data_IF_685010953751
#
_entry.id   IF_685010953751
#
_cell.length_a   1.000
_cell.length_b   1.000
_cell.length_c   1.000
_cell.angle_alpha   90.00
_cell.angle_beta   90.00
_cell.angle_gamma   90.00
#
_symmetry.space_group_name_H-M   'P 1'
#
loop_
_entity.id
_entity.type
_entity.pdbx_description
1 polymer ?
#
# COMPACT_ATOMS: atom_id res chain seq x y z
N UNK A 1 -13.18 -3.91 -12.92
CA UNK A 1 -11.73 -3.45 -13.93
C UNK A 1 -10.94 -3.81 -13.80
N UNK A 2 -10.22 -4.43 -14.48
CA UNK A 2 -8.49 -5.30 -13.59
C UNK A 2 -7.66 -4.63 -13.42
N UNK A 3 -7.04 -5.33 -12.43
CA UNK A 3 -5.43 -5.03 -11.48
C UNK A 3 -4.97 -5.87 -11.60
N UNK A 4 -4.00 -5.54 -12.30
CA UNK A 4 -2.50 -6.36 -11.79
C UNK A 4 -1.71 -6.08 -10.84
N UNK A 5 -1.35 -7.11 -10.04
CA UNK A 5 -0.28 -7.23 -8.82
C UNK A 5 0.48 -7.74 -9.20
N UNK A 6 1.94 -7.33 -9.20
CA UNK A 6 3.26 -7.48 -9.33
C UNK A 6 4.00 -7.55 -8.27
N UNK A 7 4.71 -8.66 -7.39
CA UNK A 7 4.99 -8.14 -5.76
C UNK A 7 5.64 -9.54 -5.44
N UNK A 8 6.41 -9.50 -4.18
CA UNK A 8 6.31 -10.97 -3.53
C UNK A 8 5.49 -11.41 -3.00
N UNK A 9 5.57 -12.98 -3.00
CA UNK A 9 4.81 -14.02 -2.03
C UNK A 9 6.00 -14.76 -1.24
N UNK A 10 5.70 -14.77 -0.14
CA UNK A 10 6.53 -14.54 1.08
C UNK A 10 5.52 -15.60 1.90
N UNK A 11 6.63 -15.93 2.99
CA UNK A 11 6.17 -16.75 4.03
C UNK A 11 7.69 -15.90 5.03
N UNK A 12 6.52 -15.52 6.01
CA UNK A 12 7.44 -14.57 7.35
C UNK A 12 7.31 -15.05 8.38
N UNK A 13 8.29 -14.73 9.31
CA UNK A 13 8.32 -14.85 10.81
C UNK A 13 8.27 -13.86 11.77
N UNK A 14 7.58 -13.35 12.40
CA UNK A 14 7.44 -12.46 12.79
C UNK A 14 7.26 -12.15 14.76
N UNK A 15 8.19 -11.51 15.00
CA UNK A 15 7.85 -11.45 16.32
C UNK A 15 7.38 -10.23 17.09
N UNK A 16 6.88 -9.85 17.91
CA UNK A 16 6.40 -8.76 18.71
C UNK A 16 6.75 -8.52 20.04
N UNK A 17 6.50 -7.56 20.60
CA UNK A 17 6.91 -7.71 22.22
C UNK A 17 5.94 -8.57 22.88
N UNK A 18 4.65 -8.89 22.27
CA UNK A 18 3.51 -9.20 22.44
C UNK A 18 3.41 -10.95 22.65
N UNK A 19 3.66 -11.40 21.10
CA UNK A 19 3.92 -12.84 20.82
C UNK A 19 4.43 -13.04 19.86
N UNK A 20 4.85 -14.25 18.90
CA UNK A 20 5.33 -14.16 17.93
C UNK A 20 4.60 -15.28 16.80
N UNK A 21 4.82 -15.32 15.26
CA UNK A 21 3.80 -15.95 14.60
C UNK A 21 5.15 -16.58 13.48
N UNK A 22 5.64 -17.58 13.54
CA UNK A 22 6.37 -18.56 12.36
C UNK A 22 5.63 -19.02 11.75
N UNK A 23 6.32 -18.94 10.19
CA UNK A 23 5.77 -19.12 8.72
C UNK A 23 4.47 -18.84 8.59
N UNK A 24 4.09 -17.46 8.66
CA UNK A 24 2.81 -17.12 8.81
C UNK A 24 2.89 -16.67 6.90
N UNK A 25 1.88 -16.49 6.56
CA UNK A 25 1.74 -15.90 4.69
C UNK A 25 1.79 -14.49 4.77
N UNK A 26 2.93 -13.83 4.02
CA UNK A 26 3.37 -13.16 3.72
C UNK A 26 3.83 -12.76 2.10
N UNK A 27 4.55 -11.56 1.92
CA UNK A 27 4.77 -10.82 0.64
C UNK A 27 3.68 -10.05 0.14
N UNK A 28 4.27 -8.89 -0.63
CA UNK A 28 3.80 -7.27 -0.76
C UNK A 28 2.45 -7.76 -1.77
N UNK A 29 2.46 -8.31 -2.73
CA UNK A 29 1.42 -8.91 -3.67
C UNK A 29 0.30 -9.74 -2.82
N UNK A 30 0.59 -10.73 -2.14
CA UNK A 30 -0.32 -11.27 -1.12
C UNK A 30 -1.52 -10.19 -0.46
N UNK A 31 -0.96 -9.58 0.24
CA UNK A 31 -1.50 -8.15 1.12
C UNK A 31 -2.24 -7.45 -0.05
N UNK A 32 -1.39 -6.96 -0.90
CA UNK A 32 -2.08 -5.41 -1.58
C UNK A 32 -3.74 -6.52 -1.85
N UNK A 33 -3.30 -7.88 -2.84
CA UNK A 33 -4.51 -8.28 -3.66
C UNK A 33 -5.30 -9.00 -2.53
N UNK A 34 -5.56 -9.54 -1.58
CA UNK A 34 -6.78 -9.75 -0.55
C UNK A 34 -7.30 -8.07 0.42
N UNK A 35 -6.70 -7.24 0.41
CA UNK A 35 -7.05 -6.22 0.74
C UNK A 35 -7.89 -5.00 -0.86
N UNK A 36 -7.29 -5.64 -1.96
CA UNK A 36 -8.09 -5.25 -2.90
C UNK A 36 -9.65 -6.04 -3.70
N UNK A 37 -9.26 -6.91 -3.03
CA UNK A 37 -10.42 -7.97 -2.99
C UNK A 37 -11.72 -7.64 -2.34
N UNK A 38 -12.09 -6.50 -1.25
CA UNK A 38 -13.33 -6.03 -0.98
C UNK A 38 -13.55 -5.11 -1.98
N UNK A 39 -13.02 -4.41 -2.83
CA UNK A 39 -13.67 -3.71 -3.73
C UNK A 39 -14.19 -4.09 -5.16
N UNK A 40 -12.53 -4.73 -6.16
CA UNK A 40 -12.36 -5.60 -7.26
C UNK A 40 -12.81 -6.69 -6.77
N UNK A 41 -13.73 -7.37 -8.14
CA UNK A 41 -14.03 -8.48 -8.32
C UNK A 41 -12.42 -9.31 -8.20
N UNK A 42 -12.53 -10.66 -7.59
CA UNK A 42 -11.69 -11.60 -7.63
C UNK A 42 -10.97 -11.54 -9.12
N UNK A 43 -12.06 -11.95 -9.83
CA UNK A 43 -11.24 -12.68 -11.06
C UNK A 43 -11.10 -11.33 -11.78
N UNK A 44 -11.12 -10.01 -11.61
CA UNK A 44 -10.31 -9.05 -12.23
C UNK A 44 -8.65 -8.75 -11.57
N UNK A 45 -8.56 -9.75 -10.33
CA UNK A 45 -7.04 -9.34 -9.72
C UNK A 45 -6.39 -10.24 -10.32
N UNK A 46 -5.12 -10.28 -11.21
CA UNK A 46 -4.28 -11.06 -11.92
C UNK A 46 -2.97 -10.99 -10.66
N UNK A 47 -2.61 -11.98 -10.68
CA UNK A 47 -1.09 -12.25 -9.79
C UNK A 47 0.24 -12.27 -10.69
N UNK A 48 1.54 -12.06 -9.85
CA UNK A 48 2.22 -12.15 -10.83
C UNK A 48 3.87 -12.20 -10.11
N UNK A 49 4.28 -12.65 -9.98
CA UNK A 49 5.42 -13.62 -8.30
C UNK A 49 6.05 -14.48 -8.70
N UNK A 50 6.65 -14.98 -7.84
CA UNK A 50 7.44 -16.28 -7.84
C UNK A 50 7.46 -17.50 -6.44
N UNK A 51 7.21 -18.26 -6.44
CA UNK A 51 7.22 -18.91 -4.78
C UNK A 51 7.91 -20.48 -5.10
N UNK A 52 8.30 -21.24 -4.15
CA UNK A 52 9.13 -22.40 -4.30
C UNK A 52 7.72 -23.39 -3.82
N UNK A 53 8.34 -24.78 -4.41
CA UNK A 53 7.17 -25.87 -3.87
C UNK A 53 7.05 -26.10 -2.41
N UNK A 54 7.33 -24.92 -1.66
CA UNK A 54 7.08 -24.83 -0.48
C UNK A 54 6.03 -24.40 0.24
N UNK A 55 5.71 -23.40 -0.52
CA UNK A 55 4.51 -22.11 -0.74
C UNK A 55 3.50 -23.32 -0.14
N UNK A 56 2.75 -21.94 1.23
CA UNK A 56 2.00 -23.07 1.89
C UNK A 56 0.29 -23.25 1.29
N UNK A 57 0.18 -24.27 1.01
CA UNK A 57 -1.81 -25.12 0.65
C UNK A 57 -2.26 -24.10 0.55
N UNK A 58 -2.74 -23.62 2.14
CA UNK A 58 -3.38 -23.04 2.36
C UNK A 58 -3.71 -21.20 1.91
N UNK A 59 -2.68 -21.58 1.50
CA UNK A 59 -2.37 -19.63 0.29
C UNK A 59 -2.80 -20.13 -0.97
N UNK A 60 -2.66 -21.00 -1.74
CA UNK A 60 -3.55 -21.71 -2.76
C UNK A 60 -4.81 -21.61 -2.44
N UNK A 61 -5.45 -22.06 -2.09
CA UNK A 61 -6.99 -22.56 -1.62
C UNK A 61 -7.80 -20.84 -1.07
N UNK A 62 -6.85 -20.07 -0.33
CA UNK A 62 -7.00 -18.77 -0.19
C UNK A 62 -7.45 -17.69 -1.39
N UNK A 63 -6.08 -18.01 -2.52
CA UNK A 63 -6.55 -17.04 -3.54
C UNK A 63 -7.37 -17.76 -4.63
N UNK A 64 -7.33 -19.05 -4.72
CA UNK A 64 -8.58 -19.67 -5.36
C UNK A 64 -10.07 -18.87 -4.47
N UNK A 65 -10.40 -19.43 -3.59
CA UNK A 65 -11.50 -18.94 -2.83
C UNK A 65 -11.51 -17.23 -2.80
N UNK A 66 -10.48 -16.47 -3.21
CA UNK A 66 -10.95 -15.06 -3.52
C UNK A 66 -11.21 -15.15 -5.38
N UNK A 67 -10.75 -15.93 -5.63
CA UNK A 67 -10.97 -15.39 -7.23
C UNK A 67 -9.69 -15.28 -7.87
N UNK A 68 -8.66 -15.25 -7.47
CA UNK A 68 -7.56 -14.73 -7.69
C UNK A 68 -6.96 -15.05 -9.43
N UNK A 69 -6.78 -14.64 -10.20
CA UNK A 69 -5.79 -15.46 -11.59
C UNK A 69 -4.26 -15.47 -11.13
N UNK A 70 -4.09 -16.85 -10.96
CA UNK A 70 -2.26 -16.83 -10.20
C UNK A 70 -1.97 -17.17 -11.32
N UNK A 71 -2.09 -17.31 -12.99
CA UNK A 71 -1.26 -17.73 -13.79
C UNK A 71 -0.39 -17.13 -14.32
N UNK A 72 0.13 -15.92 -13.22
CA UNK A 72 1.39 -15.20 -13.28
C UNK A 72 2.11 -15.63 -12.08
N UNK A 73 1.82 -16.21 -11.24
CA UNK A 73 2.60 -16.89 -10.31
C UNK A 73 3.61 -17.97 -10.84
N UNK A 74 5.20 -17.88 -10.91
CA UNK A 74 5.92 -19.27 -11.51
C UNK A 74 6.24 -20.07 -9.52
N UNK A 75 5.90 -21.29 -10.30
CA UNK A 75 6.00 -22.35 -9.38
C UNK A 75 7.20 -23.13 -9.39
N UNK A 76 8.59 -22.78 -9.03
CA UNK A 76 9.92 -23.63 -8.91
C UNK A 76 10.14 -24.37 -8.18
N UNK A 77 9.62 -26.00 -8.65
CA UNK A 77 10.19 -27.35 -8.42
C UNK A 77 11.81 -27.51 -7.80
N UNK A 78 11.51 -27.85 -6.71
CA UNK A 78 12.32 -28.20 -5.30
C UNK A 78 13.71 -26.85 -4.98
N UNK A 79 12.41 -25.72 -5.03
CA UNK A 79 12.83 -24.36 -4.79
C UNK A 79 12.25 -24.09 -3.37
N UNK A 80 12.97 -23.22 -2.64
CA UNK A 80 11.99 -22.88 -1.58
C UNK A 80 11.63 -21.19 -1.73
N UNK A 81 10.54 -20.88 -0.91
CA UNK A 81 9.47 -19.26 -1.24
C UNK A 81 10.80 -18.66 -0.55
N UNK A 82 10.41 -17.34 -0.85
CA UNK A 82 11.12 -16.29 -0.25
C UNK A 82 10.70 -16.12 1.24
N UNK A 83 11.41 -16.01 1.83
CA UNK A 83 11.64 -15.68 3.51
C UNK A 83 12.13 -14.81 4.42
N UNK A 84 11.11 -13.97 5.01
CA UNK A 84 11.96 -13.25 6.00
C UNK A 84 11.01 -13.27 7.25
N UNK A 85 12.50 -12.89 8.20
CA UNK A 85 11.88 -12.61 9.47
C UNK A 85 12.43 -11.82 10.26
N UNK A 86 11.58 -11.02 10.91
CA UNK A 86 11.50 -9.79 11.87
C UNK A 86 10.86 -9.68 13.14
N UNK A 87 11.55 -8.68 13.61
CA UNK A 87 11.41 -8.66 15.48
C UNK A 87 11.40 -7.12 15.25
N UNK A 88 9.80 -6.76 15.80
CA UNK A 88 9.51 -5.48 16.04
C UNK A 88 9.48 -5.46 17.54
N UNK A 89 9.99 -3.41 18.05
CA UNK A 89 10.25 -2.87 19.09
C UNK A 89 9.29 -2.97 19.75
N UNK A 90 8.99 -2.31 20.96
CA UNK A 90 7.96 -1.91 21.61
C UNK A 90 7.10 -0.73 21.21
N UNK A 91 7.79 -0.06 20.25
CA UNK A 91 6.67 1.11 19.71
C UNK A 91 6.07 0.52 18.37
N UNK A 92 5.85 -0.65 17.68
CA UNK A 92 5.80 -1.42 16.89
C UNK A 92 5.58 -0.61 15.70
N UNK A 93 6.80 0.46 15.34
CA UNK A 93 6.72 0.93 14.34
C UNK A 93 7.97 0.78 13.93
N UNK A 94 9.00 0.39 14.81
CA UNK A 94 10.99 0.03 14.41
C UNK A 94 10.87 -1.01 14.33
N UNK A 95 11.74 -1.63 13.81
CA UNK A 95 12.09 -3.75 13.24
C UNK A 95 13.44 -3.49 12.93
N UNK A 96 13.37 -4.62 13.65
CA UNK A 96 15.16 -5.47 13.18
C UNK A 96 14.70 -6.37 12.13
N UNK A 97 15.30 -6.64 11.25
CA UNK A 97 15.68 -7.88 10.30
C UNK A 97 16.50 -8.69 10.81
N UNK A 98 15.80 -9.66 10.98
CA UNK A 98 16.32 -11.02 11.05
C UNK A 98 16.92 -11.95 10.92
N UNK A 99 16.14 -12.04 9.34
CA UNK A 99 16.77 -12.98 8.26
C UNK A 99 15.96 -12.69 7.08
N UNK A 100 16.53 -12.76 5.92
CA UNK A 100 15.90 -12.29 4.61
C UNK A 100 16.88 -13.39 3.41
N UNK A 101 15.66 -14.73 3.45
CA UNK A 101 16.29 -15.72 2.31
C UNK A 101 15.64 -15.70 1.28
N UNK A 102 16.17 -15.05 0.18
CA UNK A 102 15.55 -14.58 -1.26
C UNK A 102 15.25 -15.75 -1.50
N UNK A 103 15.14 -16.86 -1.55
CA UNK A 103 15.75 -18.08 -2.06
C UNK A 103 15.09 -18.29 -3.72
N UNK A 104 13.68 -18.22 -4.33
CA UNK A 104 13.69 -18.37 -5.53
C UNK A 104 13.44 -17.13 -6.19
N UNK A 105 12.98 -16.31 -5.04
CA UNK A 105 13.22 -14.69 -5.40
C UNK A 105 14.28 -13.92 -6.12
N UNK A 106 15.51 -14.40 -5.73
CA UNK A 106 16.88 -14.09 -5.97
C UNK A 106 16.82 -14.10 -7.66
N UNK A 107 16.26 -14.83 -8.10
CA UNK A 107 16.31 -15.36 -9.86
C UNK A 107 15.02 -14.90 -10.46
N UNK A 108 13.99 -14.36 -9.44
CA UNK A 108 13.09 -13.89 -10.24
C UNK A 108 12.85 -13.06 -11.53
N UNK A 109 12.57 -13.58 -12.29
CA UNK A 109 12.04 -12.78 -13.75
C UNK A 109 10.59 -12.17 -13.92
N UNK A 110 9.63 -11.13 -13.93
CA UNK A 110 8.65 -11.46 -14.11
C UNK A 110 8.19 -11.24 -15.36
N UNK A 111 7.01 -12.39 -15.53
CA UNK A 111 6.55 -12.16 -16.90
C UNK A 111 5.34 -12.68 -16.34
N UNK A 112 4.51 -11.29 -17.38
CA UNK A 112 3.32 -10.79 -17.38
C UNK A 112 2.19 -11.85 -18.75
N UNK A 113 1.39 -12.71 -18.11
CA UNK A 113 0.99 -13.13 -19.45
C UNK A 113 -0.03 -12.78 -19.85
N UNK A 114 -0.21 -12.94 -21.00
CA UNK A 114 -0.18 -12.40 -22.08
C UNK A 114 -1.78 -11.95 -21.42
N UNK A 115 -3.29 -12.23 -21.32
CA UNK A 115 -4.34 -11.75 -20.99
C UNK A 115 -4.47 -10.38 -20.00
N UNK A 116 -3.15 -10.39 -19.11
CA UNK A 116 -2.47 -9.33 -18.18
C UNK A 116 -1.82 -8.13 -18.97
N UNK A 117 -1.52 -7.94 -20.09
CA UNK A 117 -0.54 -7.01 -20.70
C UNK A 117 -1.06 -5.82 -20.91
N UNK A 118 -2.31 -5.82 -20.55
CA UNK A 118 -3.44 -4.26 -20.78
C UNK A 118 -4.39 -4.66 -19.51
N UNK A 119 -3.56 -4.28 -18.59
CA UNK A 119 -4.37 -4.17 -17.47
C UNK A 119 -5.12 -2.23 -17.24
N UNK A 120 -6.16 -2.23 -16.91
CA UNK A 120 -6.35 -0.89 -16.04
C UNK A 120 -5.68 -0.80 -15.35
N UNK A 121 -5.31 -0.90 -14.08
CA UNK A 121 -4.49 -1.06 -13.16
C UNK A 121 -3.18 -1.60 -12.73
N UNK A 122 -2.16 -1.04 -12.58
CA UNK A 122 -0.94 -1.80 -12.35
C UNK A 122 -0.15 -1.23 -10.96
N UNK A 123 -0.61 -2.05 -10.05
CA UNK A 123 0.68 -2.26 -8.82
C UNK A 123 1.70 -2.60 -9.27
N UNK A 124 2.94 -2.08 -8.29
CA UNK A 124 3.75 -2.81 -8.54
C UNK A 124 4.51 -2.90 -6.91
N UNK A 125 4.43 -3.77 -6.39
CA UNK A 125 4.68 -3.88 -4.27
C UNK A 125 6.36 -4.02 -4.51
N UNK A 126 6.39 -3.85 -3.69
CA UNK A 126 8.13 -4.15 -3.01
C UNK A 126 8.95 -4.87 -3.85
N UNK A 127 9.29 -5.04 -4.65
CA UNK A 127 10.16 -5.35 -5.06
C UNK A 127 11.39 -4.63 -6.07
N UNK A 128 12.46 -5.36 -6.88
CA UNK A 128 14.13 -4.32 -7.67
C UNK A 128 13.16 -3.82 -8.32
N UNK A 129 13.91 -2.58 -8.15
CA UNK A 129 12.82 -1.01 -9.20
C UNK A 129 13.00 -1.57 -10.69
N UNK A 130 14.36 -2.55 -10.96
CA UNK A 130 14.43 -2.60 -12.32
C UNK A 130 13.36 -3.89 -12.91
N UNK A 131 13.17 -4.88 -11.95
CA UNK A 131 12.51 -5.15 -12.35
C UNK A 131 10.68 -5.04 -12.65
N UNK A 132 10.21 -3.40 -11.26
CA UNK A 132 9.33 -3.35 -11.75
C UNK A 132 9.22 -2.50 -13.29
N UNK A 133 10.27 -1.96 -13.47
CA UNK A 133 10.20 -1.45 -14.92
C UNK A 133 10.18 -2.62 -16.08
N UNK A 134 10.83 -3.36 -16.16
CA UNK A 134 10.36 -4.83 -16.65
C UNK A 134 9.00 -4.87 -17.03
N UNK A 135 8.48 -4.88 -15.97
CA UNK A 135 7.03 -5.34 -16.03
C UNK A 135 5.86 -4.33 -16.81
N UNK A 136 6.35 -2.92 -16.51
CA UNK A 136 5.55 -1.60 -17.22
C UNK A 136 6.32 -2.32 -18.81
N UNK A 137 7.55 -2.45 -19.02
CA UNK A 137 7.72 -2.51 -20.48
C UNK A 137 6.92 -3.85 -21.31
N UNK A 138 6.27 -4.26 -20.32
CA UNK A 138 5.54 -5.35 -21.05
C UNK A 138 4.33 -5.33 -21.18
N UNK A 139 3.91 -3.95 -20.65
CA UNK A 139 2.36 -3.70 -21.32
C UNK A 139 2.23 -3.12 -22.24
N UNK A 140 1.00 -3.60 -22.92
CA UNK A 140 0.62 -3.59 -24.57
C UNK A 140 -0.04 -2.23 -24.37
N UNK A 141 -0.75 -2.20 -23.59
CA UNK A 141 -1.74 -0.54 -23.19
C UNK A 141 -0.97 -0.07 -22.29
N UNK A 142 -1.35 1.49 -21.99
CA UNK A 142 -0.63 2.26 -20.75
C UNK A 142 -1.94 1.73 -20.19
N UNK A 143 -2.11 1.46 -18.40
CA UNK A 143 -2.85 1.58 -17.40
C UNK A 143 -3.06 3.03 -17.63
N UNK A 144 -4.52 2.92 -16.81
CA UNK A 144 -5.48 4.24 -16.30
C UNK A 144 -4.09 4.87 -14.71
N UNK A 145 -3.77 3.95 -14.09
CA UNK A 145 -2.76 4.02 -13.00
C UNK A 145 -1.96 2.72 -13.16
N UNK A 146 -0.57 3.48 -12.71
CA UNK A 146 1.17 2.57 -12.46
C UNK A 146 1.34 3.17 -11.25
N UNK A 147 0.72 2.48 -10.00
CA UNK A 147 1.75 3.15 -8.98
C UNK A 147 2.73 1.67 -8.33
N UNK A 148 3.19 2.41 -7.85
CA UNK A 148 4.44 1.76 -7.20
C UNK A 148 4.80 1.71 -5.43
N UNK A 149 5.43 0.96 -4.86
CA UNK A 149 6.21 1.06 -3.88
C UNK A 149 7.40 0.97 -3.95
N UNK A 150 8.12 1.25 -2.91
CA UNK A 150 9.53 1.24 -2.50
C UNK A 150 10.14 1.04 -1.11
N UNK A 151 11.50 0.59 -1.10
CA UNK A 151 11.82 0.52 0.48
C UNK A 151 12.95 1.27 0.74
N UNK A 152 13.62 1.62 1.73
CA UNK A 152 15.20 2.11 2.17
C UNK A 152 16.90 1.62 1.21
N UNK A 153 16.11 -0.26 1.22
CA UNK A 153 17.17 -1.05 0.50
C UNK A 153 17.66 -0.35 -1.24
N UNK A 154 16.37 -0.02 -1.67
CA UNK A 154 16.14 0.66 -3.30
C UNK A 154 16.41 1.69 -2.94
N UNK A 155 16.33 2.53 -2.27
CA UNK A 155 16.61 3.85 -1.86
C UNK A 155 18.44 4.16 -2.08
N UNK A 156 18.95 3.54 -1.40
CA UNK A 156 20.23 3.67 -1.06
C UNK A 156 20.81 2.52 -2.25
N UNK A 157 20.31 1.35 -2.75
CA UNK A 157 21.29 0.38 -2.95
C UNK A 157 20.94 0.23 -4.76
N UNK A 158 20.03 0.92 -5.17
CA UNK A 158 19.44 0.75 -6.55
C UNK A 158 19.24 2.08 -7.11
N UNK A 159 19.18 3.61 -6.69
CA UNK A 159 18.86 4.42 -7.01
C UNK A 159 18.39 5.20 -8.51
N UNK A 160 19.21 4.29 -9.09
CA UNK A 160 19.71 5.12 -10.39
C UNK A 160 18.12 4.85 -11.06
N UNK A 161 17.65 2.91 -10.78
CA UNK A 161 16.55 2.03 -10.89
C UNK A 161 15.23 2.62 -11.30
N UNK A 162 15.56 3.04 -9.43
CA UNK A 162 14.44 3.94 -9.10
C UNK A 162 13.75 4.75 -9.71
N UNK A 163 14.79 5.96 -9.87
CA UNK A 163 14.26 6.86 -10.66
C UNK A 163 14.06 6.71 -12.13
N UNK A 164 14.75 5.39 -13.28
CA UNK A 164 13.73 5.42 -14.69
C UNK A 164 12.41 5.05 -14.20
N UNK A 165 12.42 4.22 -12.74
CA UNK A 165 11.12 3.50 -12.50
C UNK A 165 10.02 4.83 -12.38
N UNK A 166 10.40 5.72 -11.29
CA UNK A 166 9.75 6.88 -11.13
C UNK A 166 9.06 7.62 -12.27
N UNK A 167 9.90 7.63 -13.14
CA UNK A 167 9.70 8.48 -13.94
C UNK A 167 8.91 8.06 -15.16
N UNK A 168 7.99 6.83 -14.93
CA UNK A 168 7.09 5.48 -15.79
C UNK A 168 5.95 5.30 -14.65
N UNK A 169 5.61 6.15 -13.59
CA UNK A 169 4.61 5.25 -12.51
C UNK A 169 3.60 7.29 -12.60
N UNK A 170 2.63 6.77 -12.33
CA UNK A 170 1.46 8.26 -12.08
C UNK A 170 1.76 8.07 -10.39
N UNK A 171 1.93 7.41 -9.38
CA UNK A 171 1.71 7.23 -8.42
C UNK A 171 2.65 6.44 -7.16
N UNK A 172 3.04 6.90 -6.37
CA UNK A 172 4.00 6.95 -5.14
C UNK A 172 3.41 6.51 -3.85
N UNK A 173 3.49 5.22 -3.58
CA UNK A 173 3.12 5.21 -1.63
C UNK A 173 4.27 4.37 -1.08
N UNK A 174 4.89 5.66 0.06
CA UNK A 174 6.01 5.63 0.12
C UNK A 174 6.00 6.05 1.76
N UNK A 175 6.99 5.40 2.95
CA UNK A 175 6.68 6.28 4.03
C UNK A 175 7.42 7.32 4.44
N UNK A 176 7.30 7.89 5.52
CA UNK A 176 7.60 8.91 5.70
C UNK A 176 9.67 9.02 6.31
N UNK A 177 9.91 8.04 6.25
CA UNK A 177 11.27 7.83 6.53
C UNK A 177 12.17 8.00 5.48
N UNK A 178 11.49 6.78 4.40
CA UNK A 178 11.68 6.43 2.75
C UNK A 178 11.61 8.05 2.13
N UNK A 179 10.43 8.93 2.22
CA UNK A 179 10.23 9.88 1.57
C UNK A 179 11.60 11.08 2.03
N UNK A 180 12.12 11.07 3.38
CA UNK A 180 13.29 11.81 3.74
C UNK A 180 14.18 11.66 3.20
N UNK A 181 14.64 10.16 3.17
CA UNK A 181 15.46 9.36 2.72
C UNK A 181 16.09 9.92 0.95
N UNK A 182 15.23 9.25 0.48
CA UNK A 182 14.84 9.89 -1.23
C UNK A 182 14.87 10.90 -1.79
N UNK A 183 14.50 12.32 -0.71
CA UNK A 183 14.56 13.53 -0.94
C UNK A 183 15.64 14.42 -0.54
N UNK A 184 16.22 13.96 0.76
CA UNK A 184 17.21 14.43 1.47
C UNK A 184 16.84 15.67 2.05
N UNK A 185 15.38 15.21 2.52
CA UNK A 185 15.04 16.72 3.41
C UNK A 185 13.90 16.42 4.55
N UNK A 186 13.89 16.88 5.52
CA UNK A 186 13.30 17.11 6.69
C UNK A 186 11.16 17.06 6.58
N UNK A 187 11.36 18.25 5.93
CA UNK A 187 9.88 18.35 5.59
C UNK A 187 9.16 17.30 4.56
N UNK A 188 8.41 16.71 5.27
CA UNK A 188 7.36 15.95 4.51
C UNK A 188 6.40 16.55 3.64
N UNK A 189 5.93 17.61 3.22
CA UNK A 189 6.00 18.64 2.23
C UNK A 189 6.40 18.93 1.00
N UNK A 190 7.81 19.31 1.92
CA UNK A 190 8.93 19.21 0.78
C UNK A 190 9.05 18.29 -0.17
N UNK A 191 9.29 17.05 0.35
CA UNK A 191 9.47 15.62 0.07
C UNK A 191 8.08 15.09 -1.45
N UNK A 192 6.43 15.10 -0.51
CA UNK A 192 5.67 15.38 -1.26
C UNK A 192 5.94 15.93 -2.69
N UNK A 193 5.83 17.17 -2.83
CA UNK A 193 6.20 17.96 -3.86
C UNK A 193 7.81 17.63 -5.29
N UNK A 194 8.21 17.56 -4.02
CA UNK A 194 9.25 16.75 -5.04
C UNK A 194 9.74 15.52 -5.59
N UNK A 195 8.85 14.77 -4.99
CA UNK A 195 8.74 13.06 -5.10
C UNK A 195 7.86 13.43 -6.65
N UNK A 196 6.62 13.92 -6.49
CA UNK A 196 5.52 14.64 -7.43
C UNK A 196 6.19 14.55 -8.85
N UNK A 197 7.58 15.60 -8.74
CA UNK A 197 8.57 15.84 -9.87
C UNK A 197 8.97 14.57 -10.70
N UNK A 198 9.29 13.70 -9.37
CA UNK A 198 10.35 12.50 -10.15
C UNK A 198 9.25 11.35 -11.24
N UNK A 199 7.54 11.73 -10.63
CA UNK A 199 6.76 11.11 -11.52
C UNK A 199 6.95 11.60 -13.26
N UNK A 200 5.95 9.99 -13.82
CA UNK A 200 5.31 10.23 -15.00
C UNK A 200 4.88 11.80 -15.23
N UNK A 201 4.96 12.72 -16.54
CA UNK A 201 4.76 14.05 -16.19
C UNK A 201 3.11 13.99 -17.28
N UNK A 202 2.86 12.99 -17.75
CA UNK A 202 1.83 12.83 -18.76
C UNK A 202 0.27 11.91 -17.88
N UNK A 203 0.06 12.34 -16.76
CA UNK A 203 -0.99 12.27 -16.28
C UNK A 203 -1.08 12.59 -14.39
N UNK A 204 -2.49 12.65 -13.80
CA UNK A 204 -1.96 12.54 -12.65
C UNK A 204 -0.52 12.34 -11.78
N UNK A 205 0.05 13.50 -11.11
CA UNK A 205 1.32 12.88 -10.08
C UNK A 205 0.43 12.72 -8.46
N UNK A 206 0.78 11.24 -8.42
CA UNK A 206 0.16 10.98 -6.82
C UNK A 206 1.07 10.49 -5.72
N UNK A 207 1.40 10.76 -4.94
CA UNK A 207 2.34 10.32 -3.86
C UNK A 207 1.51 10.51 -2.29
N UNK A 208 2.25 9.40 -1.76
CA UNK A 208 0.95 9.01 -0.81
C UNK A 208 1.68 8.71 0.08
N UNK A 209 2.12 9.85 1.00
CA UNK A 209 3.38 9.40 2.29
C UNK A 209 2.70 8.66 3.56
N UNK A 210 2.50 7.69 4.11
CA UNK A 210 2.60 6.81 5.26
C UNK A 210 3.15 7.22 6.32
N UNK A 211 2.96 7.72 7.31
CA UNK A 211 3.07 7.73 8.76
C UNK A 211 2.87 7.27 10.20
N UNK A 212 2.36 5.86 9.71
CA UNK A 212 2.18 5.06 10.61
C UNK A 212 1.38 4.94 12.00
N UNK A 213 1.40 5.60 12.41
CA UNK A 213 -0.14 5.88 13.41
C UNK A 213 -0.23 7.39 13.33
N UNK A 214 0.61 8.13 12.52
CA UNK A 214 0.19 9.62 12.47
C UNK A 214 -0.74 9.84 10.93
N UNK A 215 -1.20 8.31 10.20
CA UNK A 215 -1.69 8.53 9.04
C UNK A 215 -0.96 8.92 8.13
N UNK A 216 -1.48 9.72 7.04
CA UNK A 216 -0.65 9.55 5.70
C UNK A 216 -0.92 10.89 5.16
N UNK A 217 -0.15 11.38 3.92
CA UNK A 217 -0.55 12.79 3.37
C UNK A 217 -0.17 12.21 1.66
N UNK A 218 -1.63 12.86 1.25
CA UNK A 218 -1.98 12.61 -0.07
C UNK A 218 -1.51 13.95 -0.88
N UNK A 219 -0.58 13.85 -1.80
CA UNK A 219 -0.17 14.87 -2.71
C UNK A 219 -1.14 14.74 -4.40
N UNK A 220 -1.83 15.40 -5.02
CA UNK A 220 -2.76 15.42 -5.86
C UNK A 220 -2.35 16.58 -6.86
N UNK A 221 -1.53 16.39 -7.74
CA UNK A 221 -1.53 17.42 -8.74
C UNK A 221 -0.76 18.91 -7.14
N UNK A 222 -1.75 20.07 -7.04
CA UNK A 222 -1.66 21.49 -6.23
C UNK A 222 -2.37 20.80 -5.20
N UNK A 223 -2.72 19.92 -4.94
CA UNK A 223 -3.90 19.51 -4.00
C UNK A 223 -2.96 18.77 -2.50
N UNK A 224 -3.20 18.49 -1.33
CA UNK A 224 -2.76 18.28 -0.32
C UNK A 224 -3.78 17.88 0.45
N UNK A 225 -3.72 16.13 1.47
CA UNK A 225 -4.96 16.08 1.77
C UNK A 225 -4.16 15.38 2.98
N UNK A 226 -4.41 15.55 4.50
CA UNK A 226 -4.20 14.85 5.44
C UNK A 226 -5.01 13.92 6.04
N UNK A 227 -4.68 12.40 5.98
CA UNK A 227 -6.22 11.78 6.80
C UNK A 227 -5.56 11.37 7.71
N UNK A 228 -6.02 10.94 8.76
CA UNK A 228 -5.30 10.49 10.39
C UNK A 228 -5.69 9.00 9.96
N UNK A 229 -4.63 8.23 10.83
CA UNK A 229 -4.63 6.85 11.31
C UNK A 229 -6.40 6.72 12.41
N UNK A 230 -6.24 5.40 11.59
CA UNK A 230 -7.47 4.48 12.78
C UNK A 230 -6.92 4.14 13.78
N UNK A 231 -7.32 5.23 15.11
CA UNK A 231 -6.61 5.04 16.75
C UNK A 231 -7.27 3.34 16.87
N UNK A 232 -5.99 2.23 16.81
CA UNK A 232 -6.39 1.35 17.77
C UNK A 232 -5.40 1.07 18.85
N UNK A 233 -6.77 0.56 19.69
CA UNK A 233 -6.51 0.53 21.02
C UNK A 233 -4.81 -0.40 21.23
N UNK A 234 -4.89 -2.10 20.45
CA UNK A 234 -4.02 -3.03 20.28
C UNK A 234 -3.56 -3.06 18.69
N UNK A 235 -2.46 -3.11 18.88
CA UNK A 235 -1.43 -3.57 17.34
C UNK A 235 -0.94 -5.05 18.21
N UNK A 236 -1.65 -5.98 17.00
CA UNK A 236 -0.40 -7.22 17.08
C UNK A 236 0.41 -7.43 16.38
N UNK A 237 0.34 -6.70 14.55
CA UNK A 237 1.34 -6.87 13.80
C UNK A 237 1.10 -6.09 12.81
N UNK A 238 2.30 -5.22 13.29
CA UNK A 238 2.25 -4.20 11.88
C UNK A 238 2.57 -4.86 10.67
N UNK A 239 2.96 -6.13 9.94
CA UNK A 239 3.72 -6.15 9.11
C UNK A 239 2.48 -6.63 8.22
N UNK A 240 2.75 -6.07 6.30
CA UNK A 240 1.93 -5.61 5.33
C UNK A 240 1.13 -4.59 5.72
N UNK A 241 1.34 -3.60 6.66
CA UNK A 241 0.10 -2.62 6.67
C UNK A 241 0.27 -1.47 5.84
N UNK A 242 1.29 -1.83 5.20
CA UNK A 242 1.35 -0.70 4.13
C UNK A 242 1.26 -1.10 3.23
N UNK A 243 1.28 -2.28 2.78
CA UNK A 243 0.63 -3.13 1.73
C UNK A 243 -0.96 -3.15 1.49
N UNK A 244 -1.74 -3.53 2.53
CA UNK A 244 -2.92 -3.33 2.90
C UNK A 244 -3.35 -2.29 2.62
N UNK A 245 -3.11 -1.08 2.65
CA UNK A 245 -3.29 0.30 2.74
C UNK A 245 -3.05 0.17 1.19
N UNK A 246 -2.06 0.05 0.51
CA UNK A 246 -1.91 -0.25 -0.70
C UNK A 246 -3.12 -1.19 -1.30
N UNK A 247 -3.37 -1.99 -1.27
CA UNK A 247 -4.47 -2.85 -1.63
C UNK A 247 -5.98 -2.07 -1.39
N UNK A 248 -6.44 -1.31 0.13
CA UNK A 248 -7.49 -0.79 -0.02
C UNK A 248 -7.79 0.46 -0.91
N UNK A 249 -6.15 1.16 -1.18
CA UNK A 249 -6.63 2.68 -2.11
C UNK A 249 -6.98 2.21 -3.49
N UNK A 250 -5.95 0.93 -3.92
CA UNK A 250 -6.07 0.54 -5.46
C UNK A 250 -7.66 -0.07 -5.85
N UNK A 251 -7.78 -1.17 -4.99
CA UNK A 251 -9.13 -1.64 -4.92
C UNK A 251 -10.61 -0.83 -4.80
N UNK A 252 -10.18 0.24 -4.06
CA UNK A 252 -11.73 1.28 -3.98
C UNK A 252 -11.43 1.98 -5.45
N UNK A 253 -10.51 2.15 -5.99
CA UNK A 253 -10.06 3.23 -6.99
C UNK A 253 -10.90 2.86 -8.38
N UNK A 254 -10.97 1.20 -8.88
CA UNK A 254 -10.96 -0.08 -9.63
C UNK A 254 -12.93 0.24 -9.40
N UNK A 255 -13.12 0.97 -8.80
CA UNK A 255 -14.81 1.32 -9.28
C UNK A 255 -14.89 2.37 -9.53
N UNK A 256 -14.08 3.20 -10.27
CA UNK A 256 -14.49 4.65 -10.94
C UNK A 256 -13.79 4.44 -12.22
N UNK A 257 -14.61 4.91 -13.20
CA UNK A 257 -13.70 5.54 -14.52
C UNK A 257 -12.73 6.49 -14.93
N UNK A 258 -12.88 7.20 -13.97
CA UNK A 258 -12.08 8.71 -13.83
C UNK A 258 -11.06 8.51 -12.05
N UNK A 259 -10.14 9.06 -12.36
CA UNK A 259 -8.82 9.25 -11.15
C UNK A 259 -9.52 10.93 -10.84
N UNK A 260 -10.22 11.12 -9.61
CA UNK A 260 -10.37 12.11 -9.44
C UNK A 260 -10.28 13.02 -7.52
N UNK A 261 -9.39 13.78 -7.54
CA UNK A 261 -8.50 14.24 -6.51
C UNK A 261 -9.74 13.65 -5.18
N UNK A 262 -11.14 13.74 -5.23
CA UNK A 262 -12.43 13.52 -4.13
C UNK A 262 -12.25 11.75 -4.00
N UNK A 263 -11.96 11.36 -4.95
CA UNK A 263 -12.21 10.10 -5.18
C UNK A 263 -10.35 9.32 -4.42
N UNK A 264 -9.68 10.11 -4.98
CA UNK A 264 -8.39 9.50 -4.14
C UNK A 264 -8.51 10.00 -2.83
N UNK A 265 -8.85 10.89 -2.18
CA UNK A 265 -8.78 11.02 -1.08
C UNK A 265 -9.96 9.86 0.05
N UNK A 266 -10.68 9.24 -1.03
CA UNK A 266 -11.64 8.16 -0.04
C UNK A 266 -10.96 7.19 -0.47
N UNK A 267 -10.05 6.89 -1.49
CA UNK A 267 -9.33 5.82 -1.83
C UNK A 267 -8.31 5.84 -0.43
N UNK A 268 -7.55 6.98 -0.25
CA UNK A 268 -6.89 7.17 0.80
C UNK A 268 -7.38 6.73 2.98
N UNK A 269 -8.65 7.04 2.71
CA UNK A 269 -9.34 6.65 3.92
C UNK A 269 -9.30 4.84 3.70
N UNK A 270 -9.77 4.48 2.57
CA UNK A 270 -10.34 3.26 2.71
C UNK A 270 -8.51 1.97 2.62
N UNK A 271 -7.60 3.11 2.21
CA UNK A 271 -6.50 2.48 2.63
C UNK A 271 -5.81 1.94 3.96
N UNK A 272 -6.11 3.84 4.80
CA UNK A 272 -6.34 3.50 6.08
C UNK A 272 -7.38 2.53 6.72
N UNK A 273 -8.17 2.58 6.56
CA UNK A 273 -8.83 1.50 7.33
C UNK A 273 -8.63 0.20 6.66
N UNK A 274 -8.41 -0.36 5.50
CA UNK A 274 -7.54 -1.93 5.14
C UNK A 274 -6.33 -2.27 6.20
N UNK A 275 -5.24 -1.27 6.58
CA UNK A 275 -4.18 -1.73 7.00
C UNK A 275 -4.53 -0.94 8.55
N UNK A 276 -5.32 -0.61 8.91
CA UNK A 276 -6.00 -0.73 10.94
C UNK A 276 -6.33 -1.96 11.11
N UNK A 277 -7.30 -2.87 10.07
CA UNK A 277 -7.78 -4.15 10.06
C UNK A 277 -6.17 -4.82 10.07
N UNK A 278 -5.47 -4.62 9.08
CA UNK A 278 -3.99 -5.65 9.14
C UNK A 278 -3.49 -6.10 10.16
N UNK A 279 -2.78 -4.35 10.93
CA UNK A 279 -2.24 -4.66 12.39
C UNK A 279 -3.44 -5.38 13.86
N UNK A 280 -4.51 -5.62 13.96
CA UNK A 280 -4.96 -5.87 14.57
C UNK A 280 -5.56 -7.77 14.32
N UNK A 281 -4.34 -8.21 13.94
CA UNK A 281 -3.99 -9.90 14.04
C UNK A 281 -2.67 -9.71 13.35
N UNK A 282 -2.18 -10.96 13.36
CA UNK A 282 -0.80 -11.67 12.97
C UNK A 282 -1.28 -11.83 11.50
N UNK A 283 -0.11 -11.45 10.64
CA UNK A 283 -0.12 -12.04 9.30
C UNK A 283 -1.29 -11.30 8.50
N UNK A 284 -2.06 -11.95 7.16
CA UNK A 284 -3.06 -11.94 6.78
C UNK A 284 -4.40 -12.19 7.74
N UNK A 285 -4.37 -12.65 8.53
CA UNK A 285 -5.47 -13.02 9.09
C UNK A 285 -6.94 -12.49 9.44
N UNK A 286 -6.65 -11.48 9.83
CA UNK A 286 -7.31 -10.01 10.28
C UNK A 286 -8.20 -9.52 8.67
N UNK A 287 -7.37 -9.98 7.31
CA UNK A 287 -7.68 -8.94 6.03
C UNK A 287 -8.51 -10.32 5.14
N UNK A 288 -8.17 -11.62 6.03
CA UNK A 288 -8.98 -12.71 4.89
C UNK A 288 -10.20 -12.97 4.66
N UNK A 289 -11.25 -12.50 6.09
CA UNK A 289 -12.53 -12.66 5.80
C UNK A 289 -13.52 -11.46 6.75
N UNK A 290 -13.04 -10.10 6.65
CA UNK A 290 -13.45 -9.19 6.57
C UNK A 290 -14.89 -9.20 5.73
N UNK A 291 -15.72 -8.52 6.27
CA UNK A 291 -17.27 -7.72 5.63
C UNK A 291 -17.15 -6.65 5.03
N UNK A 292 -17.53 -6.20 3.96
CA UNK A 292 -18.35 -4.85 3.62
C UNK A 292 -18.46 -3.92 5.01
N UNK A 293 -19.82 -4.33 5.95
CA UNK A 293 -20.21 -3.80 6.31
C UNK A 293 -19.25 -3.68 7.54
N UNK A 294 -18.06 -4.26 8.08
CA UNK A 294 -16.90 -4.02 8.87
C UNK A 294 -15.95 -2.93 8.17
N UNK A 295 -15.65 -3.12 7.21
CA UNK A 295 -14.81 -2.03 6.46
C UNK A 295 -15.49 -0.51 6.57
N UNK A 296 -16.82 -0.97 5.80
CA UNK A 296 -17.70 0.67 5.94
C UNK A 296 -17.95 1.11 7.29
N UNK A 297 -18.38 0.15 9.09
CA UNK A 297 -18.54 1.09 9.74
C UNK A 297 -16.81 1.63 10.26
N UNK A 298 -16.34 0.85 10.13
CA UNK A 298 -14.41 1.40 10.52
C UNK A 298 -14.19 2.79 9.32
N UNK A 299 -14.82 2.88 8.27
CA UNK A 299 -14.77 3.95 7.82
C UNK A 299 -15.28 5.34 8.15
N UNK A 300 -16.78 5.20 9.10
CA UNK A 300 -17.64 5.84 8.99
C UNK A 300 -17.51 6.30 10.66
N UNK A 301 -16.42 5.26 11.39
CA UNK A 301 -15.79 6.11 12.63
C UNK A 301 -14.76 7.10 12.49
N UNK A 302 -13.85 6.23 12.00
CA UNK A 302 -12.99 7.43 11.42
C UNK A 302 -13.30 8.85 10.56
N UNK A 303 -14.17 8.74 9.68
CA UNK A 303 -14.77 10.05 9.30
C UNK A 303 -15.24 10.84 10.68
N UNK A 304 -16.13 9.96 11.77
CA UNK A 304 -16.55 10.85 12.51
C UNK A 304 -15.51 11.66 13.71
N UNK A 305 -14.41 10.85 13.77
CA UNK A 305 -13.51 11.19 14.19
C UNK A 305 -12.50 12.29 13.87
N UNK A 306 -12.32 12.54 13.12
CA UNK A 306 -11.44 13.46 12.42
C UNK A 306 -12.63 14.57 11.40
N UNK A 307 -13.75 14.73 12.22
CA UNK A 307 -14.54 16.26 11.82
C UNK A 307 -14.85 16.67 12.88
N UNK A 308 -14.88 17.74 12.72
CA UNK A 308 -15.24 18.70 13.74
C UNK A 308 -16.29 19.41 13.43
N UNK A 309 -17.41 20.30 13.91
CA UNK A 309 -18.20 21.61 13.59
C UNK A 309 -16.96 22.76 13.63
N UNK A 310 -18.18 23.30 12.52
CA UNK A 310 -17.57 25.01 12.20
C UNK A 310 -18.40 25.86 13.04
N UNK A 311 -18.34 26.36 13.94
CA UNK A 311 -19.17 27.05 14.45
C UNK A 311 -18.72 28.71 14.28
N UNK A 312 -19.52 29.48 13.67
CA UNK A 312 -18.91 31.16 13.44
C UNK A 312 -18.53 31.63 14.84
N UNK A 313 -17.49 32.16 14.81
CA UNK A 313 -17.12 33.32 16.07
C UNK A 313 -18.07 34.39 16.28
N UNK A 314 -18.95 34.26 17.32
CA UNK A 314 -19.69 35.36 17.90
C UNK A 314 -18.98 36.42 18.17
N UNK A 315 -18.72 37.64 17.05
CA UNK A 315 -18.48 39.04 17.73
C UNK A 315 -19.04 39.50 19.36
N UNK A 316 -18.11 39.20 20.18
CA UNK A 316 -18.80 39.91 21.17
C UNK A 316 -19.10 41.67 21.01
N UNK A 317 -20.06 42.50 20.49
CA UNK A 317 -20.61 43.31 20.85
C UNK A 317 -19.77 43.97 22.00
N UNK A 318 -18.80 45.05 21.89
CA UNK A 318 -18.41 45.83 22.42
C UNK A 318 -19.68 46.95 22.42
N UNK A 319 -20.65 47.04 23.62
CA UNK A 319 -21.41 47.75 24.41
C UNK A 319 -21.04 49.08 24.29
N UNK A 320 -20.32 49.95 22.99
CA UNK A 320 -19.77 51.18 24.32
C UNK A 320 -21.22 51.87 24.54
N UNK A 321 -21.04 51.72 25.87
CA UNK A 321 -21.99 52.75 26.65
C UNK A 321 -21.75 54.30 26.34
N UNK A 322 -22.21 54.76 25.52
CA UNK A 322 -21.82 56.52 25.05
C UNK A 322 -22.80 56.97 26.30
N UNK A 323 -21.62 57.25 27.55
CA UNK A 323 -22.79 58.31 28.74
C UNK A 323 -22.81 59.22 28.20
N UNK A 324 -24.36 59.73 27.91
CA UNK A 324 -24.69 61.12 28.09
C UNK A 324 -24.56 62.02 29.18
N UNK A 325 -23.87 62.73 29.42
CA UNK A 325 -24.08 63.87 30.10
C UNK A 325 -24.57 65.15 29.21
#
# INVERSE_FOLDING_TARGET
>A
MSLLVVGSLAVDTIETPFDKRERALGGSATYISLAASYFAHGSDIGLVGVVGEDFPEHAWKLFQGKGFDTSGVEVIKGGKTFFWAGKYHYDMNTRDTLTTDLNVFADFKPKVPAKHTSPDYLVLGNIAPSLQLDVINQMKKKPKLIICDTMNFWITGAKDDLMKTLAKVNALVINDGEARLLVDHPSLVVCGHKLQEMLAPDNHRIVIIKKGEHGALLFYDQFIFSAPAYPLEEIFDPTGAGDSFMGGLIGYLTRWETIQYATVKRAVVYGTVLASYCCSKFSTEAIENLSMDQIYRRFRELQSISSFEDEPFRTQKHDSAAGTM
#
